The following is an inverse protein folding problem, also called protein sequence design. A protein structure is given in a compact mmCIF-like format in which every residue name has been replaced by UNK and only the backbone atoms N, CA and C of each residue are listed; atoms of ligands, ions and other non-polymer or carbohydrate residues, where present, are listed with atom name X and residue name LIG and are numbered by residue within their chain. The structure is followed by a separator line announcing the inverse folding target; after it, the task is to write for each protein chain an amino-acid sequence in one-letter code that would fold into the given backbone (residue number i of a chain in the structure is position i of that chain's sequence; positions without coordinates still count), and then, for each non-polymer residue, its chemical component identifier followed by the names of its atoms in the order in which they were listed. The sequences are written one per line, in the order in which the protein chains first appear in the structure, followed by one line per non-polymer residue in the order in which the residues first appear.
data_IF_762252911013
#
_entry.id   IF_762252911013
#
_cell.length_a   1.000
_cell.length_b   1.000
_cell.length_c   1.000
_cell.angle_alpha   90.00
_cell.angle_beta   90.00
_cell.angle_gamma   90.00
#
_symmetry.space_group_name_H-M   'P 1'
#
loop_
_entity.id
_entity.type
_entity.pdbx_description
1 polymer ?
#
# COMPACT_ATOMS: atom_id res chain seq x y z
N UNK A 1 -6.65 22.23 11.63
CA UNK A 1 -7.33 21.32 12.94
C UNK A 1 -7.11 20.05 12.48
N UNK A 2 -6.64 18.99 13.46
CA UNK A 2 -6.74 18.12 12.90
C UNK A 2 -7.92 16.91 13.77
N UNK A 3 -8.51 16.47 12.88
CA UNK A 3 -9.94 16.23 13.55
C UNK A 3 -9.82 14.87 14.49
N UNK A 4 -8.33 14.49 14.91
CA UNK A 4 -8.12 13.41 16.22
C UNK A 4 -8.27 12.02 15.32
N UNK A 5 -8.48 11.91 13.92
CA UNK A 5 -8.48 10.58 12.91
C UNK A 5 -6.82 9.64 13.94
N UNK A 6 -7.11 8.59 14.78
CA UNK A 6 -6.07 7.70 14.91
C UNK A 6 -5.51 7.22 13.39
N UNK A 7 -4.19 7.19 13.85
CA UNK A 7 -3.53 6.32 12.49
C UNK A 7 -1.88 5.60 13.21
N UNK A 8 -1.88 5.00 12.39
CA UNK A 8 -0.42 4.10 12.87
C UNK A 8 0.56 3.62 11.38
N UNK A 9 1.59 3.81 11.72
CA UNK A 9 2.40 3.19 10.14
C UNK A 9 3.16 2.05 11.09
N UNK A 10 2.84 0.29 10.29
CA UNK A 10 3.15 -0.65 10.65
C UNK A 10 4.13 -1.29 9.81
N UNK A 11 5.78 -1.58 10.20
CA UNK A 11 7.00 -1.40 8.97
C UNK A 11 7.97 -2.66 9.65
N UNK A 12 8.23 -3.51 8.55
CA UNK A 12 9.37 -4.49 8.86
C UNK A 12 10.07 -4.68 9.05
N UNK A 13 10.97 -3.44 8.97
CA UNK A 13 12.64 -3.59 9.55
C UNK A 13 12.69 -1.59 9.36
N UNK A 14 13.57 -1.80 9.94
CA UNK A 14 13.99 0.06 10.16
C UNK A 14 14.89 0.53 8.89
N UNK A 15 14.31 1.44 8.16
CA UNK A 15 14.90 1.99 7.15
C UNK A 15 13.92 2.16 5.91
N UNK A 16 12.34 1.86 5.81
CA UNK A 16 11.98 1.80 4.57
C UNK A 16 10.90 3.05 4.38
N UNK A 17 10.05 2.94 3.34
CA UNK A 17 8.98 4.06 3.33
C UNK A 17 8.41 4.34 4.70
N UNK A 18 8.24 4.03 6.05
CA UNK A 18 8.32 4.31 6.99
C UNK A 18 9.36 5.04 8.17
N UNK A 19 10.52 5.58 7.09
CA UNK A 19 11.80 6.46 7.81
C UNK A 19 11.90 7.20 6.26
N UNK A 20 11.32 7.16 5.44
CA UNK A 20 11.11 7.97 4.28
C UNK A 20 10.40 8.47 4.20
N UNK A 21 8.85 8.19 4.33
CA UNK A 21 7.59 9.07 5.02
C UNK A 21 7.70 9.61 6.10
N UNK A 22 8.38 9.00 7.39
CA UNK A 22 8.36 9.28 8.65
C UNK A 22 9.64 10.24 9.07
N UNK A 23 10.70 9.62 8.56
CA UNK A 23 11.74 10.47 8.84
C UNK A 23 11.73 12.22 8.09
N UNK A 24 10.69 12.10 7.78
CA UNK A 24 10.71 13.65 6.77
C UNK A 24 9.12 13.86 7.32
N UNK A 25 8.06 13.59 7.85
CA UNK A 25 7.32 13.87 8.58
C UNK A 25 7.62 13.77 10.33
N UNK A 26 7.66 14.58 10.98
CA UNK A 26 7.46 15.21 12.49
C UNK A 26 6.35 14.06 13.19
N UNK A 27 6.21 12.95 12.65
CA UNK A 27 5.21 12.16 13.42
C UNK A 27 6.21 11.79 14.88
N UNK A 28 5.19 11.61 15.61
CA UNK A 28 5.69 11.61 17.33
C UNK A 28 6.21 9.57 16.44
N UNK A 29 7.51 8.99 17.59
CA UNK A 29 7.95 7.73 17.34
C UNK A 29 6.77 6.61 17.73
N UNK A 30 5.96 7.08 18.49
CA UNK A 30 4.80 6.00 19.18
C UNK A 30 3.54 6.07 17.88
N UNK A 31 3.20 6.69 16.41
CA UNK A 31 2.73 5.92 15.75
C UNK A 31 3.79 5.26 14.60
N UNK A 32 4.69 4.85 14.70
CA UNK A 32 5.58 4.10 14.34
C UNK A 32 5.37 2.72 15.12
N UNK A 33 5.30 1.39 14.83
CA UNK A 33 5.13 -0.17 15.45
C UNK A 33 5.46 -0.93 14.53
N UNK A 34 6.11 -2.03 14.70
CA UNK A 34 7.10 -3.17 14.10
C UNK A 34 5.59 -4.07 13.77
N UNK A 35 6.05 -4.42 12.52
CA UNK A 35 4.57 -5.72 12.05
C UNK A 35 4.18 -6.43 12.69
N UNK A 36 5.11 -6.99 13.77
CA UNK A 36 4.29 -7.51 14.60
C UNK A 36 3.55 -7.48 15.80
N UNK A 37 3.35 -6.00 16.15
CA UNK A 37 2.20 -5.18 16.45
C UNK A 37 0.93 -5.09 15.60
N UNK A 38 1.25 -4.96 14.19
CA UNK A 38 -0.35 -5.17 13.36
C UNK A 38 -1.28 -6.21 13.45
N UNK A 39 -0.46 -7.77 13.31
CA UNK A 39 -0.81 -9.41 13.76
C UNK A 39 -1.59 -8.50 15.08
N UNK A 40 -1.12 -8.71 16.36
CA UNK A 40 -1.73 -8.13 17.95
C UNK A 40 -2.52 -7.23 17.61
N UNK A 41 -2.54 -5.98 17.33
CA UNK A 41 -3.44 -5.08 17.13
C UNK A 41 -5.00 -5.57 16.11
N UNK A 42 -4.39 -6.66 15.16
CA UNK A 42 -5.42 -7.12 13.85
C UNK A 42 -6.33 -7.70 15.60
N UNK A 43 -5.44 -8.66 15.73
CA UNK A 43 -6.19 -9.88 16.66
C UNK A 43 -7.27 -9.41 17.87
N UNK A 44 -6.14 -8.08 18.32
CA UNK A 44 -7.41 -7.86 19.31
C UNK A 44 -8.41 -6.33 19.06
N UNK A 45 -7.98 -6.27 18.19
CA UNK A 45 -9.50 -5.63 17.41
C UNK A 45 -9.62 -4.15 17.77
N UNK A 46 -7.75 -3.71 17.93
CA UNK A 46 -7.01 -2.38 18.02
C UNK A 46 -6.43 -1.86 17.22
N UNK A 47 -6.77 -2.19 16.01
CA UNK A 47 -6.38 -1.44 14.73
C UNK A 47 -6.49 0.16 14.73
N UNK A 48 -6.30 0.89 14.39
CA UNK A 48 -6.70 2.31 14.92
C UNK A 48 -7.57 2.75 13.30
N UNK A 49 -7.93 3.94 13.44
CA UNK A 49 -8.97 4.70 11.88
C UNK A 49 -8.12 4.10 10.56
N UNK A 50 -6.81 4.92 10.50
CA UNK A 50 -6.10 4.26 9.43
C UNK A 50 -4.97 3.53 10.03
N UNK A 51 -4.30 2.77 9.09
CA UNK A 51 -3.34 1.96 9.38
C UNK A 51 -2.67 1.81 7.96
N UNK A 52 -1.26 2.12 7.72
CA UNK A 52 -0.27 1.46 7.01
C UNK A 52 0.74 1.00 7.42
N UNK A 53 0.79 0.05 6.15
CA UNK A 53 1.46 -1.28 6.56
C UNK A 53 2.25 -1.73 5.44
N UNK A 54 3.58 -1.58 5.90
CA UNK A 54 4.61 -1.57 4.79
C UNK A 54 5.31 -2.70 4.76
N UNK A 55 6.22 -3.31 3.71
CA UNK A 55 6.93 -4.51 3.69
C UNK A 55 8.18 -3.96 4.23
N UNK A 56 9.29 -5.14 3.86
CA UNK A 56 10.64 -4.78 4.16
C UNK A 56 11.11 -4.01 2.96
N UNK A 57 12.18 -2.57 3.87
CA UNK A 57 12.70 -2.21 2.93
C UNK A 57 14.66 -2.42 2.91
N UNK A 58 15.40 -2.84 4.00
CA UNK A 58 16.50 -3.15 4.13
C UNK A 58 16.83 -4.52 4.53
N UNK A 59 16.16 -5.29 3.55
CA UNK A 59 16.40 -6.82 3.83
C UNK A 59 17.40 -7.11 2.85
N UNK A 60 18.32 -8.18 3.08
CA UNK A 60 18.96 -9.55 1.75
C UNK A 60 17.96 -9.87 1.02
N UNK A 61 18.17 -9.77 -0.03
CA UNK A 61 17.28 -10.14 -1.67
C UNK A 61 16.08 -11.74 -0.94
N UNK A 62 16.79 -12.29 -0.06
CA UNK A 62 16.50 -13.90 -0.61
C UNK A 62 15.59 -13.68 1.39
N UNK A 63 15.30 -12.61 1.70
CA UNK A 63 14.94 -12.44 2.96
C UNK A 63 13.76 -11.11 2.88
N UNK A 64 13.47 -10.70 1.93
CA UNK A 64 12.96 -9.15 1.78
C UNK A 64 11.37 -9.55 1.31
N UNK A 65 10.44 -9.07 1.05
CA UNK A 65 8.95 -9.11 1.71
C UNK A 65 8.21 -7.63 0.41
N UNK A 66 9.50 -6.98 -0.20
CA UNK A 66 9.24 -5.85 -1.28
C UNK A 66 8.56 -6.21 -2.46
N UNK A 67 8.85 -7.82 -2.71
CA UNK A 67 9.16 -7.95 -4.18
C UNK A 67 9.92 -7.01 -4.85
N UNK A 68 10.76 -6.36 -4.63
CA UNK A 68 11.49 -5.75 -5.81
C UNK A 68 12.32 -6.47 -6.34
N UNK A 69 12.87 -6.62 -7.76
CA UNK A 69 13.76 -7.84 -8.41
C UNK A 69 15.60 -7.52 -7.66
N UNK A 70 16.19 -8.16 -7.45
CA UNK A 70 16.66 -9.44 -7.38
C UNK A 70 15.46 -10.23 -6.50
N UNK A 71 14.67 -9.71 -5.52
CA UNK A 71 13.92 -10.27 -3.93
C UNK A 71 12.68 -11.40 -4.93
N UNK A 72 12.64 -12.78 -4.17
CA UNK A 72 11.90 -14.04 -4.49
C UNK A 72 10.52 -13.37 -4.43
N UNK A 73 9.63 -13.03 -5.04
CA UNK A 73 8.47 -12.39 -5.27
C UNK A 73 7.55 -13.44 -4.06
N UNK A 74 7.41 -14.62 -4.40
CA UNK A 74 6.70 -15.81 -3.09
C UNK A 74 7.11 -14.95 -1.62
N UNK A 75 7.82 -13.91 -1.26
CA UNK A 75 7.95 -13.83 -0.08
C UNK A 75 7.08 -13.11 0.40
N UNK A 76 7.38 -12.15 -0.26
CA UNK A 76 6.31 -10.59 -0.38
C UNK A 76 4.48 -11.02 -0.85
N UNK A 77 4.40 -12.25 -1.42
CA UNK A 77 3.17 -12.62 -1.33
C UNK A 77 2.43 -13.51 -0.08
N UNK A 78 3.44 -14.13 0.08
CA UNK A 78 3.26 -14.91 1.39
C UNK A 78 2.76 -13.53 2.92
N UNK A 79 3.72 -12.29 2.81
CA UNK A 79 3.28 -11.20 3.54
C UNK A 79 1.76 -10.47 3.49
N UNK A 80 1.65 -10.37 2.18
CA UNK A 80 0.41 -9.76 1.90
C UNK A 80 -0.65 -10.53 2.05
N UNK A 81 -0.42 -11.75 1.98
CA UNK A 81 -1.28 -13.43 2.47
C UNK A 81 -1.54 -12.97 3.99
N UNK A 82 -0.53 -12.89 4.95
CA UNK A 82 -0.88 -12.84 5.64
C UNK A 82 -1.27 -11.42 6.35
N UNK A 83 -1.09 -10.49 6.07
CA UNK A 83 -1.71 -8.93 6.53
C UNK A 83 -3.52 -9.18 6.20
N UNK A 84 -3.75 -10.00 4.86
CA UNK A 84 -4.94 -9.94 4.32
C UNK A 84 -5.63 -10.82 5.29
N UNK A 85 -5.07 -12.01 5.96
CA UNK A 85 -5.24 -12.93 6.58
C UNK A 85 -6.17 -12.29 7.99
N UNK A 86 -5.16 -11.43 8.56
CA UNK A 86 -4.99 -11.43 9.82
C UNK A 86 -6.41 -10.32 10.23
N UNK A 87 -6.55 -8.95 8.78
CA UNK A 87 -7.40 -8.42 8.89
C UNK A 87 -9.06 -9.09 8.98
N UNK A 88 -9.14 -10.24 8.08
CA UNK A 88 -10.28 -11.04 8.21
C UNK A 88 -10.62 -11.68 8.85
N UNK A 89 -9.66 -12.06 10.17
CA UNK A 89 -10.00 -12.66 11.34
C UNK A 89 -10.47 -11.77 12.39
N UNK A 90 -9.90 -10.49 11.93
CA UNK A 90 -9.92 -9.36 13.06
C UNK A 90 -11.20 -9.40 13.25
N UNK A 91 -11.80 -8.84 14.84
CA UNK A 91 -12.65 -7.95 15.15
C UNK A 91 -13.39 -6.53 14.89
N UNK A 92 -12.12 -6.15 13.76
CA UNK A 92 -12.17 -4.91 12.97
C UNK A 92 -12.94 -4.84 11.87
N UNK A 93 -12.97 -6.44 11.43
CA UNK A 93 -13.18 -6.86 9.60
C UNK A 93 -14.59 -6.46 9.53
N UNK A 94 -15.46 -6.44 10.37
CA UNK A 94 -17.06 -6.18 9.80
C UNK A 94 -17.28 -4.41 9.49
N UNK A 95 -15.76 -3.66 9.81
CA UNK A 95 -16.05 -2.21 9.80
C UNK A 95 -14.58 -1.84 9.09
N UNK A 96 -14.03 -2.83 8.16
CA UNK A 96 -12.41 -2.14 7.38
C UNK A 96 -12.85 -2.38 5.81
N UNK A 97 -11.99 -1.67 5.65
CA UNK A 97 -11.32 -1.60 3.76
C UNK A 97 -9.47 -1.67 4.23
N UNK A 98 -9.26 -2.59 3.18
CA UNK A 98 -8.03 -3.09 2.65
C UNK A 98 -7.54 -2.78 1.32
N UNK A 99 -6.59 -1.50 1.53
CA UNK A 99 -6.04 -1.23 0.01
C UNK A 99 -5.11 -1.24 -0.33
N UNK A 100 -4.91 -2.62 -0.97
CA UNK A 100 -3.34 -3.19 -1.52
C UNK A 100 -3.01 -2.49 -2.42
N UNK A 101 -1.94 -1.89 -2.60
CA UNK A 101 -1.05 -1.10 -4.13
C UNK A 101 0.32 -1.35 -3.99
N UNK A 102 1.20 -1.83 -5.15
CA UNK A 102 2.66 -1.28 -5.34
C UNK A 102 2.60 0.24 -5.59
N UNK A 103 4.01 0.50 -4.87
CA UNK A 103 4.47 1.55 -5.01
C UNK A 103 4.68 1.95 -6.27
N UNK A 104 5.44 1.43 -7.25
CA UNK A 104 5.91 1.40 -8.63
C UNK A 104 5.65 0.11 -9.26
N UNK A 105 5.90 0.68 -10.66
CA UNK A 105 6.01 -0.71 -11.77
C UNK A 105 6.86 -2.17 -11.40
N UNK A 106 7.67 -2.11 -11.22
CA UNK A 106 9.50 -2.84 -11.35
C UNK A 106 9.80 -2.94 -12.45
N UNK A 107 9.71 -1.59 -13.62
CA UNK A 107 10.25 -1.41 -14.63
C UNK A 107 9.95 -2.64 -15.57
N UNK A 108 8.75 -3.15 -15.41
CA UNK A 108 7.98 -4.26 -16.58
C UNK A 108 7.40 -3.22 -17.55
N UNK A 109 7.29 -3.57 -18.84
CA UNK A 109 5.97 -2.88 -19.53
C UNK A 109 4.84 -3.46 -19.53
N UNK A 110 4.06 -2.12 -19.60
CA UNK A 110 3.08 -1.50 -19.49
C UNK A 110 2.23 -0.87 -21.01
N UNK A 111 1.45 -1.61 -21.54
CA UNK A 111 1.08 -1.17 -22.60
C UNK A 111 -0.03 0.13 -22.57
N UNK A 112 -1.04 0.58 -21.69
CA UNK A 112 -1.24 1.50 -21.07
C UNK A 112 0.08 3.09 -21.32
N UNK A 113 -0.34 3.86 -22.19
CA UNK A 113 0.71 4.97 -21.79
C UNK A 113 0.20 5.73 -20.55
N UNK A 114 0.78 6.68 -19.85
CA UNK A 114 0.50 7.08 -18.21
C UNK A 114 -0.18 8.30 -19.20
N UNK A 115 -1.35 8.30 -18.68
CA UNK A 115 -2.70 9.74 -19.14
C UNK A 115 -1.89 10.92 -17.92
N UNK A 116 -2.41 11.88 -18.32
CA UNK A 116 -2.23 13.02 -18.01
C UNK A 116 -3.27 13.57 -16.25
N UNK A 117 -2.68 14.17 -15.30
CA UNK A 117 -3.05 14.36 -14.28
C UNK A 117 -2.70 16.22 -13.73
N UNK A 118 -3.89 16.78 -13.32
CA UNK A 118 -3.58 17.94 -12.25
C UNK A 118 -2.25 17.73 -11.48
N UNK A 119 -0.94 18.70 -11.85
CA UNK A 119 -0.08 18.75 -11.05
C UNK A 119 -0.31 18.91 -9.33
N UNK A 120 0.34 18.38 -8.52
CA UNK A 120 -0.10 18.06 -7.29
C UNK A 120 0.25 20.22 -6.11
N UNK A 121 1.21 20.50 -6.78
CA UNK A 121 1.59 22.05 -6.96
C UNK A 121 2.67 22.67 -7.55
N UNK A 122 2.92 23.57 -7.34
CA UNK A 122 3.52 24.72 -8.34
C UNK A 122 5.55 24.40 -8.46
N UNK A 123 5.47 23.07 -8.16
CA UNK A 123 6.86 22.98 -8.07
C UNK A 123 7.49 21.55 -9.23
N UNK A 124 8.24 22.20 -9.69
CA UNK A 124 9.00 21.65 -10.95
C UNK A 124 9.86 20.49 -10.45
N UNK A 125 9.92 19.23 -11.52
CA UNK A 125 10.75 18.60 -10.97
C UNK A 125 12.00 19.09 -11.52
N UNK A 126 12.87 18.08 -10.79
CA UNK A 126 14.71 18.76 -10.90
C UNK A 126 15.54 18.01 -11.92
N UNK A 127 15.13 18.22 -12.82
CA UNK A 127 15.74 17.83 -14.13
C UNK A 127 17.00 18.21 -14.36
N UNK A 128 18.26 17.47 -14.78
CA UNK A 128 19.46 17.29 -15.20
C UNK A 128 19.20 17.59 -16.86
N UNK A 129 20.01 18.65 -17.31
CA UNK A 129 20.23 19.21 -18.53
C UNK A 129 20.16 17.74 -19.78
N UNK A 130 20.21 16.20 -19.21
CA UNK A 130 20.07 15.22 -19.92
C UNK A 130 18.88 14.44 -20.18
N UNK A 131 18.11 14.71 -19.22
CA UNK A 131 16.71 14.53 -18.67
C UNK A 131 15.73 14.63 -19.61
N UNK A 132 14.35 14.30 -20.34
CA UNK A 132 13.54 14.43 -20.56
C UNK A 132 12.77 15.45 -20.07
N UNK A 133 12.30 16.35 -20.56
CA UNK A 133 11.26 17.52 -20.37
C UNK A 133 10.43 16.49 -19.78
N UNK A 134 9.95 16.94 -18.70
CA UNK A 134 8.68 16.44 -17.72
C UNK A 134 8.46 17.26 -16.44
N UNK A 135 7.03 17.43 -16.59
CA UNK A 135 6.33 17.89 -15.18
C UNK A 135 5.08 16.74 -14.79
N UNK A 136 5.14 17.22 -13.47
CA UNK A 136 4.71 16.54 -12.56
C UNK A 136 2.98 16.25 -12.92
N UNK A 137 2.51 16.59 -14.36
CA UNK A 137 0.98 16.69 -14.77
C UNK A 137 1.14 15.75 -16.00
N UNK A 138 1.66 14.09 -15.32
CA UNK A 138 0.54 12.89 -15.76
C UNK A 138 1.26 11.92 -14.68
N UNK A 139 0.48 10.61 -14.53
CA UNK A 139 0.48 9.68 -13.89
C UNK A 139 2.14 9.03 -14.26
N UNK A 140 2.39 7.55 -13.19
CA UNK A 140 3.82 6.23 -13.62
C UNK A 140 2.89 5.70 -14.51
N UNK A 141 3.29 4.86 -14.85
CA UNK A 141 3.39 3.55 -15.16
C UNK A 141 1.63 2.86 -14.54
N UNK A 142 0.85 1.91 -14.45
CA UNK A 142 0.03 1.12 -13.77
C UNK A 142 0.46 0.68 -13.15
N UNK A 143 0.14 0.05 -11.71
CA UNK A 143 -0.04 -0.72 -10.70
C UNK A 143 -0.86 -1.46 -10.37
N UNK A 144 -1.28 -2.78 -10.34
CA UNK A 144 -1.91 -3.47 -9.56
C UNK A 144 -2.46 -2.65 -8.06
N UNK A 145 -4.17 -2.75 -8.17
CA UNK A 145 -5.20 -2.10 -7.11
C UNK A 145 -6.08 -2.61 -6.74
N UNK A 146 -6.23 -3.28 -5.46
CA UNK A 146 -7.03 -4.56 -4.68
C UNK A 146 -7.81 -3.72 -3.66
N UNK A 147 -9.22 -3.77 -3.70
CA UNK A 147 -9.59 -3.59 -2.37
C UNK A 147 -9.95 -5.35 -1.69
N UNK A 148 -10.41 -4.77 -0.71
CA UNK A 148 -11.02 -6.16 0.35
C UNK A 148 -11.26 -5.64 1.22
N UNK A 149 -12.64 -6.40 1.67
CA UNK A 149 -13.92 -5.42 2.37
C UNK A 149 -14.63 -6.34 2.35
N UNK A 150 -15.65 -6.24 3.63
CA UNK A 150 -16.93 -6.59 3.95
C UNK A 150 -17.79 -6.05 3.04
N UNK A 151 -17.57 -4.60 2.13
CA UNK A 151 -18.65 -4.31 1.51
C UNK A 151 -18.07 -3.83 -0.36
N UNK A 152 -16.99 -4.84 -0.29
CA UNK A 152 -16.54 -5.08 -1.61
C UNK A 152 -17.12 -5.50 -2.65
N UNK A 153 -17.08 -5.06 -4.03
CA UNK A 153 -18.11 -5.48 -4.79
C UNK A 153 -17.57 -6.99 -5.12
N UNK A 154 -18.86 -8.19 -5.47
CA UNK A 154 -18.62 -9.46 -5.40
C UNK A 154 -17.97 -9.46 -7.50
N UNK A 155 -17.61 -9.69 -7.70
CA UNK A 155 -16.71 -10.29 -9.54
C UNK A 155 -16.62 -8.96 -9.79
N UNK A 156 -15.90 -7.52 -9.12
CA UNK A 156 -16.11 -6.79 -9.96
C UNK A 156 -14.28 -6.40 -9.98
N UNK A 157 -13.88 -5.37 -11.21
CA UNK A 157 -13.02 -4.90 -12.13
C UNK A 157 -13.73 -3.13 -12.28
N UNK A 158 -13.04 -2.22 -11.46
CA UNK A 158 -13.23 -0.78 -11.95
C UNK A 158 -12.48 -0.63 -13.26
N UNK A 159 -12.63 0.18 -13.66
CA UNK A 159 -12.47 0.87 -15.04
C UNK A 159 -12.05 2.58 -14.97
N UNK A 160 -12.12 3.05 -13.49
CA UNK A 160 -12.22 4.34 -13.33
C UNK A 160 -10.19 4.40 -13.16
N UNK A 161 -9.91 5.42 -13.54
CA UNK A 161 -8.62 5.81 -13.76
C UNK A 161 -7.99 6.48 -11.93
N UNK A 162 -7.28 5.54 -11.58
CA UNK A 162 -6.99 5.65 -9.62
C UNK A 162 -5.85 6.20 -10.10
N UNK A 163 -4.95 7.11 -9.47
CA UNK A 163 -3.63 7.44 -8.83
C UNK A 163 -3.16 6.92 -7.35
N UNK A 164 -2.29 6.79 -6.67
CA UNK A 164 -1.99 6.10 -5.14
C UNK A 164 -3.11 6.99 -4.52
N UNK A 165 -2.66 8.69 -4.91
CA UNK A 165 -3.50 9.60 -4.56
C UNK A 165 -5.41 9.22 -3.67
N UNK A 166 -5.85 8.34 -4.60
CA UNK A 166 -7.32 7.89 -4.76
C UNK A 166 -7.52 7.13 -3.02
N UNK A 167 -6.42 6.91 -2.67
CA UNK A 167 -6.79 6.29 -1.07
C UNK A 167 -6.58 7.21 -0.25
N UNK A 168 -5.84 8.73 -0.79
CA UNK A 168 -5.87 9.78 0.21
C UNK A 168 -7.23 10.18 0.09
N UNK A 169 -7.31 10.68 -0.96
CA UNK A 169 -9.01 10.81 -1.37
C UNK A 169 -10.54 10.21 -0.17
N UNK A 170 -9.99 8.90 -0.48
CA UNK A 170 -10.99 7.77 -0.10
C UNK A 170 -10.91 8.51 1.50
N UNK A 171 -9.97 8.37 2.28
CA UNK A 171 -9.51 8.77 3.54
C UNK A 171 -10.13 10.00 4.07
N UNK A 172 -9.87 11.03 3.16
CA UNK A 172 -9.93 12.44 3.45
C UNK A 172 -11.89 12.58 3.53
N UNK A 173 -12.49 11.83 2.67
CA UNK A 173 -13.98 11.78 2.29
C UNK A 173 -14.15 11.29 3.87
N UNK A 174 -13.72 9.85 3.76
CA UNK A 174 -13.92 9.13 5.14
C UNK A 174 -14.42 10.21 5.83
N UNK A 175 -13.40 10.61 6.76
CA UNK A 175 -12.75 11.64 7.50
C UNK A 175 -13.23 12.75 7.51
N UNK A 176 -13.55 13.70 6.60
CA UNK A 176 -14.09 15.05 6.27
C UNK A 176 -12.95 16.27 6.14
N UNK A 177 -11.44 15.39 6.01
CA UNK A 177 -10.43 15.82 5.86
C UNK A 177 -10.26 16.97 4.91
N UNK A 178 -9.39 18.13 5.02
CA UNK A 178 -9.14 18.44 3.45
C UNK A 178 -7.97 17.93 2.51
N UNK A 179 -7.99 18.19 1.81
CA UNK A 179 -6.81 17.63 0.93
C UNK A 179 -5.93 18.59 0.77
N UNK A 180 -4.47 17.72 0.95
CA UNK A 180 -3.35 17.95 0.93
C UNK A 180 -2.42 18.54 0.32
N UNK A 181 -3.11 18.20 -1.75
CA UNK A 181 -2.23 19.19 -2.55
C UNK A 181 -3.07 19.17 -3.85
N UNK A 182 -2.93 19.86 -4.56
CA UNK A 182 -4.17 19.63 -5.82
C UNK A 182 -4.08 18.22 -6.70
N UNK A 183 -3.12 17.60 -6.20
CA UNK A 183 -3.48 15.85 -7.04
C UNK A 183 -4.82 15.04 -6.28
N UNK A 184 -4.65 15.01 -4.78
CA UNK A 184 -5.58 14.17 -3.85
C UNK A 184 -6.47 14.72 -4.47
N UNK A 185 -6.92 16.70 -3.98
CA UNK A 185 -8.32 16.82 -4.39
C UNK A 185 -8.81 16.87 -5.60
N UNK A 186 -8.34 16.20 -6.45
CA UNK A 186 -8.86 15.78 -7.60
C UNK A 186 -8.86 14.65 -7.98
N UNK A 187 -8.17 13.40 -7.46
CA UNK A 187 -8.25 12.01 -7.45
C UNK A 187 -9.79 11.85 -6.98
N UNK A 188 -10.04 10.62 -7.86
CA UNK A 188 -11.40 9.74 -7.52
C UNK A 188 -11.30 8.55 -6.35
N UNK A 189 -12.40 9.35 -5.34
CA UNK A 189 -12.45 7.54 -4.09
C UNK A 189 -12.67 6.80 -5.14
N UNK A 190 -12.22 5.55 -4.33
CA UNK A 190 -12.64 4.40 -5.30
C UNK A 190 -13.97 4.00 -4.54
N UNK A 191 -14.92 4.84 -4.79
CA UNK A 191 -16.42 4.13 -4.26
C UNK A 191 -17.08 3.39 -4.97
N UNK A 192 -16.30 3.46 -6.39
CA UNK A 192 -17.24 2.39 -7.09
C UNK A 192 -17.09 1.01 -7.02
N UNK A 193 -15.94 0.31 -6.30
CA UNK A 193 -15.76 -1.11 -5.69
C UNK A 193 -16.15 -1.33 -4.65
N UNK A 194 -16.97 -0.36 -3.93
CA UNK A 194 -17.85 -0.77 -2.74
C UNK A 194 -19.37 -0.50 -3.08
N UNK A 195 -20.09 -1.56 -2.55
CA UNK A 195 -21.61 -1.67 -1.92
C UNK A 195 -21.97 -1.37 -0.28
N UNK A 196 -21.62 -0.27 -0.09
CA UNK A 196 -21.91 0.15 1.43
C UNK A 196 -23.47 -0.13 1.61
N UNK A 197 -24.30 -0.95 1.05
CA UNK A 197 -25.73 -0.95 1.28
C UNK A 197 -25.96 -2.59 1.53
N UNK A 198 -24.84 -3.17 1.17
CA UNK A 198 -24.55 -4.99 1.07
C UNK A 198 -23.53 -5.59 1.69
N UNK A 199 -23.33 -5.84 2.89
CA UNK A 199 -21.60 -6.75 2.75
C UNK A 199 -21.53 -7.68 2.54
N UNK A 200 -21.35 -7.60 1.50
CA UNK A 200 -21.53 -9.18 0.52
C UNK A 200 -20.15 -10.10 0.74
N UNK A 201 -19.36 -9.85 1.85
CA UNK A 201 -18.20 -10.22 2.65
C UNK A 201 -18.16 -10.73 4.36
N UNK A 202 -19.18 -10.08 4.69
CA UNK A 202 -19.80 -10.21 6.38
C UNK A 202 -19.00 -11.06 6.79
N UNK A 203 -19.51 -12.45 6.30
CA UNK A 203 -18.41 -13.27 6.87
C UNK A 203 -17.26 -13.34 6.15
N UNK A 204 -15.78 -13.55 6.62
CA UNK A 204 -14.80 -13.42 6.02
C UNK A 204 -14.51 -14.86 5.33
N UNK A 205 -14.10 -14.79 4.07
CA UNK A 205 -13.87 -16.01 3.37
C UNK A 205 -11.88 -16.61 3.90
N UNK A 206 -11.75 -18.19 4.14
CA UNK A 206 -10.58 -18.96 3.89
C UNK A 206 -9.66 -18.23 3.13
N UNK A 207 -8.69 -18.07 3.68
CA UNK A 207 -7.76 -17.46 3.14
C UNK A 207 -6.61 -18.96 3.10
N UNK A 208 -6.13 -19.65 2.02
CA UNK A 208 -5.26 -20.84 2.19
C UNK A 208 -3.87 -19.56 1.89
N UNK A 209 -2.79 -19.57 2.82
CA UNK A 209 -1.31 -18.79 2.94
C UNK A 209 -0.50 -19.75 1.66
N UNK A 210 -0.09 -18.91 1.02
CA UNK A 210 0.62 -19.36 0.04
C UNK A 210 2.25 -20.18 0.42
N UNK A 211 2.50 -20.99 -0.48
CA UNK A 211 4.34 -21.88 0.09
C UNK A 211 4.85 -20.94 -0.44
N UNK A 212 6.05 -20.91 -0.17
CA UNK A 212 7.27 -20.37 -0.68
C UNK A 212 8.35 -21.62 -1.16
N UNK A 213 8.73 -20.74 -2.17
CA UNK A 213 10.07 -22.26 -2.59
C UNK A 213 11.23 -21.90 -1.70
N UNK A 214 11.53 -22.64 -1.18
CA UNK A 214 12.65 -22.63 -0.13
C UNK A 214 14.10 -22.95 -1.49
N UNK A 215 13.99 -23.69 -2.44
CA UNK A 215 14.85 -24.06 -3.25
C UNK A 215 15.19 -22.43 -4.11
N UNK A 216 14.05 -21.31 -4.33
CA UNK A 216 14.02 -20.39 -5.16
C UNK A 216 14.61 -19.86 -4.11
N UNK A 217 14.65 -19.43 -2.74
CA UNK A 217 14.92 -18.42 -1.56
C UNK A 217 16.95 -18.61 -1.71
N UNK A 218 17.10 -20.15 -1.67
CA UNK A 218 18.38 -20.35 -1.52
C UNK A 218 18.75 -20.22 -2.43
N UNK A 219 18.39 -20.36 -4.20
CA UNK A 219 19.08 -19.93 -5.23
C UNK A 219 19.57 -18.43 -5.42
N UNK A 220 18.59 -17.54 -4.64
CA UNK A 220 18.45 -15.93 -4.65
C UNK A 220 19.67 -15.70 -3.74
N UNK A 221 19.65 -16.46 -2.54
CA UNK A 221 21.23 -16.23 -1.35
C UNK A 221 22.14 -16.18 -1.86
N UNK A 222 22.18 -17.55 -2.99
CA UNK A 222 23.45 -17.89 -3.75
C UNK A 222 23.93 -16.52 -4.73
N UNK A 223 22.92 -16.40 -5.50
CA UNK A 223 23.23 -15.32 -6.57
C UNK A 223 23.29 -13.78 -6.12
N UNK A 224 22.76 -13.72 -4.47
CA UNK A 224 22.47 -12.39 -4.58
C UNK A 224 23.19 -12.45 -2.82
N UNK A 225 24.06 -12.36 -2.43
CA UNK A 225 24.86 -12.39 -1.06
C UNK A 225 24.46 -11.33 -0.53
N UNK A 226 24.44 -11.61 1.00
CA UNK A 226 24.37 -10.18 2.00
C UNK A 226 26.01 -9.42 1.37
N UNK A 227 26.12 -8.18 1.42
CA UNK A 227 27.17 -7.16 1.42
C UNK A 227 27.94 -7.75 3.14
N UNK A 228 28.79 -7.49 2.89
CA UNK A 228 29.81 -7.58 4.35
C UNK A 228 29.81 -6.21 5.04
#
# INVERSE_FOLDING_TARGET
MTRGVSFRVYFSDAGGLGDFLTGMLPEPATQRQPIARFFADAAAGKLPAVSFVNATFDAPESKATWEHPPSVAQLGQLFVARVVDALLKSPNWPRSALFFAYDEHGGLFDHVPPPAACPPDAHQPELQPHDQHGRFDHLGPRVPFIVVSPYAKKHHVSHEVYDHTSILRFIEARFVLPALTARDANALAPWDMFDFSVPAHAKPPQVTLPQVDAGAVTRCAELYPEKP
#
